data_IF_928714876317
#
_entry.id   IF_928714876317
#
_cell.length_a   1.000
_cell.length_b   1.000
_cell.length_c   1.000
_cell.angle_alpha   90.00
_cell.angle_beta   90.00
_cell.angle_gamma   90.00
#
_symmetry.space_group_name_H-M   'P 1'
#
loop_
_entity.id
_entity.type
_entity.pdbx_description
1 polymer ?
#
# COMPACT_ATOMS: atom_id res chain seq x y z
N UNK A 1 11.10 -16.78 15.62
CA UNK A 1 10.56 -17.72 14.67
C UNK A 1 11.08 -18.99 14.80
N UNK A 2 10.63 -19.99 15.96
CA UNK A 2 11.03 -21.41 15.59
C UNK A 2 11.34 -22.22 14.17
N UNK A 3 10.42 -21.65 13.28
CA UNK A 3 10.78 -21.79 11.74
C UNK A 3 11.74 -21.82 11.01
N UNK A 4 12.14 -20.64 11.41
CA UNK A 4 13.47 -19.90 10.78
C UNK A 4 14.74 -19.51 11.41
N UNK A 5 14.95 -20.29 12.47
CA UNK A 5 16.24 -19.93 13.79
C UNK A 5 16.30 -18.62 13.85
N UNK A 6 15.64 -17.19 13.32
CA UNK A 6 16.13 -16.09 13.39
C UNK A 6 14.78 -15.04 13.29
N UNK A 7 14.78 -14.18 14.20
CA UNK A 7 13.48 -12.77 14.06
C UNK A 7 13.90 -12.41 12.89
N UNK A 8 12.64 -12.12 12.20
CA UNK A 8 12.80 -11.62 11.07
C UNK A 8 11.55 -9.86 11.43
N UNK A 9 11.31 -9.36 9.90
CA UNK A 9 10.45 -8.14 9.98
C UNK A 9 9.42 -8.46 9.62
N UNK A 10 8.33 -7.14 9.62
CA UNK A 10 6.87 -7.66 8.82
C UNK A 10 7.01 -7.25 7.00
N UNK A 11 8.24 -6.59 6.84
CA UNK A 11 8.69 -6.60 5.34
C UNK A 11 8.90 -8.15 5.12
N UNK A 12 9.74 -9.19 5.70
CA UNK A 12 10.18 -10.29 5.14
C UNK A 12 8.73 -11.18 5.61
N UNK A 13 8.12 -10.83 6.41
CA UNK A 13 6.77 -11.98 6.69
C UNK A 13 6.00 -11.60 5.62
N UNK A 14 5.76 -10.46 4.74
CA UNK A 14 4.64 -10.12 4.08
C UNK A 14 5.43 -10.80 2.55
N UNK A 15 6.97 -10.69 2.21
CA UNK A 15 7.73 -11.04 1.63
C UNK A 15 7.36 -12.56 1.04
N UNK A 16 7.45 -13.51 2.47
CA UNK A 16 7.12 -14.64 2.50
C UNK A 16 6.04 -15.26 1.92
N UNK A 17 4.66 -14.70 2.61
CA UNK A 17 4.06 -15.05 2.42
C UNK A 17 3.34 -14.23 0.43
N UNK A 18 3.93 -13.78 0.13
CA UNK A 18 3.99 -13.10 -1.15
C UNK A 18 4.27 -14.01 -2.76
N UNK A 19 5.82 -14.07 -1.77
CA UNK A 19 6.58 -14.69 -3.03
C UNK A 19 6.52 -16.44 -2.61
N UNK A 20 6.80 -17.14 -1.66
CA UNK A 20 6.82 -18.32 -1.05
C UNK A 20 5.40 -19.04 -0.53
N UNK A 21 4.29 -18.03 -0.88
CA UNK A 21 3.21 -18.42 -0.61
C UNK A 21 3.19 -19.05 1.02
N UNK A 22 3.51 -18.91 2.26
CA UNK A 22 3.58 -19.43 3.20
C UNK A 22 2.55 -18.37 3.74
N UNK A 23 2.22 -19.29 4.92
CA UNK A 23 0.96 -18.53 6.08
C UNK A 23 2.08 -17.93 7.14
N UNK A 24 2.04 -17.14 7.61
CA UNK A 24 3.29 -16.05 8.75
C UNK A 24 2.79 -15.58 9.68
N UNK A 25 2.56 -15.76 10.75
CA UNK A 25 2.15 -15.03 12.02
C UNK A 25 3.86 -15.00 12.60
N UNK A 26 3.91 -13.54 13.04
CA UNK A 26 4.95 -12.85 13.38
C UNK A 26 4.31 -11.95 14.44
N UNK A 27 4.71 -12.46 16.01
CA UNK A 27 4.50 -12.20 16.78
C UNK A 27 5.39 -11.04 17.78
N UNK A 28 5.52 -9.96 18.31
CA UNK A 28 5.99 -8.94 19.15
C UNK A 28 7.48 -9.38 19.60
N UNK A 29 7.45 -10.64 19.75
CA UNK A 29 9.00 -11.05 20.75
C UNK A 29 9.89 -11.80 19.60
N UNK A 30 9.24 -12.16 18.40
CA UNK A 30 10.03 -12.45 17.37
C UNK A 30 10.46 -12.01 16.09
N UNK A 31 9.77 -10.39 15.90
CA UNK A 31 10.27 -9.38 15.30
C UNK A 31 11.42 -8.02 15.60
N UNK A 32 12.02 -8.07 14.59
CA UNK A 32 12.77 -7.43 14.18
C UNK A 32 13.18 -5.88 13.84
N UNK A 33 12.01 -5.51 13.69
CA UNK A 33 12.40 -3.99 13.21
C UNK A 33 12.22 -2.99 14.23
N UNK A 34 13.15 -2.17 15.03
CA UNK A 34 12.63 -1.29 15.63
C UNK A 34 11.62 0.00 15.63
N UNK A 35 11.54 0.16 14.29
CA UNK A 35 10.26 1.03 13.70
C UNK A 35 9.01 0.52 14.15
N UNK A 36 9.56 -0.90 13.17
CA UNK A 36 7.77 -1.58 13.34
C UNK A 36 7.26 -2.02 14.84
N UNK A 37 8.26 -2.07 15.75
CA UNK A 37 7.92 -2.20 17.20
C UNK A 37 7.07 -1.09 17.69
N UNK A 38 7.66 0.42 17.28
CA UNK A 38 6.84 1.74 17.38
C UNK A 38 5.47 1.65 17.03
N UNK A 39 5.75 1.54 15.72
CA UNK A 39 4.74 1.84 14.96
C UNK A 39 3.66 1.02 14.90
N UNK A 40 3.43 -0.67 15.34
CA UNK A 40 2.45 -1.68 15.22
C UNK A 40 2.05 -1.74 17.28
N UNK A 41 2.46 -0.85 17.89
CA UNK A 41 1.92 -0.48 19.29
C UNK A 41 2.71 -1.43 20.13
N UNK A 42 3.80 -2.18 19.74
CA UNK A 42 4.20 -3.59 20.54
C UNK A 42 4.83 -2.58 21.79
N UNK A 43 5.48 -1.79 21.54
CA UNK A 43 6.32 -0.67 22.81
C UNK A 43 5.58 0.98 22.52
N UNK A 44 5.86 1.57 23.69
CA UNK A 44 5.53 2.87 23.73
C UNK A 44 7.00 3.55 23.19
N UNK A 45 6.36 4.71 22.10
CA UNK A 45 7.32 5.81 21.09
C UNK A 45 7.84 6.00 22.27
N UNK A 46 9.32 5.90 22.66
CA UNK A 46 10.36 6.45 22.96
C UNK A 46 10.59 7.85 22.92
N UNK A 47 10.94 8.72 23.65
CA UNK A 47 11.02 10.29 23.26
C UNK A 47 12.07 10.53 22.15
N UNK A 48 12.91 9.73 22.14
CA UNK A 48 14.17 10.00 20.99
C UNK A 48 13.40 9.97 19.50
N UNK A 49 12.50 8.75 19.81
CA UNK A 49 11.98 8.61 17.96
C UNK A 49 10.89 10.23 17.93
N UNK A 50 9.91 10.20 18.59
CA UNK A 50 9.37 11.22 18.87
C UNK A 50 9.76 12.61 18.18
N UNK A 51 11.24 12.89 18.92
CA UNK A 51 12.10 13.73 18.29
C UNK A 51 12.46 13.70 16.78
N UNK A 52 12.35 12.40 16.32
CA UNK A 52 12.06 12.52 14.73
C UNK A 52 13.59 11.86 14.82
N UNK A 53 14.31 11.38 15.11
CA UNK A 53 15.60 11.00 15.39
C UNK A 53 16.20 9.74 14.32
N UNK A 54 15.27 8.87 13.65
CA UNK A 54 15.52 8.27 12.55
C UNK A 54 15.51 9.17 11.46
N UNK A 55 14.39 9.65 10.89
CA UNK A 55 14.80 10.72 9.53
C UNK A 55 16.13 11.41 9.58
N UNK A 56 16.11 11.80 10.33
CA UNK A 56 17.51 12.78 10.52
C UNK A 56 18.71 12.82 10.12
N UNK A 57 19.25 13.79 9.08
CA UNK A 57 20.36 12.94 8.07
C UNK A 57 20.28 12.16 7.27
N UNK A 58 19.03 11.34 7.08
CA UNK A 58 18.54 10.51 6.21
C UNK A 58 17.93 10.96 4.91
N UNK A 59 16.93 11.64 5.75
CA UNK A 59 15.90 12.06 4.63
C UNK A 59 15.30 13.44 4.81
N UNK A 60 16.27 14.47 5.72
CA UNK A 60 15.98 15.59 6.00
C UNK A 60 17.16 16.29 7.25
N UNK A 61 17.82 17.30 6.80
CA UNK A 61 18.81 17.83 7.70
C UNK A 61 17.84 18.93 8.68
N UNK A 62 16.69 18.57 9.08
CA UNK A 62 16.18 19.52 9.48
C UNK A 62 14.87 19.08 10.72
N UNK A 63 15.56 19.60 12.30
CA UNK A 63 15.11 18.67 13.04
C UNK A 63 13.10 18.72 12.90
N UNK A 64 13.17 20.25 12.84
CA UNK A 64 11.47 20.13 12.64
C UNK A 64 10.21 19.19 11.78
N UNK A 65 11.37 19.61 10.33
CA UNK A 65 10.85 18.22 9.64
C UNK A 65 10.80 16.98 9.87
N UNK A 66 12.54 16.62 10.48
CA UNK A 66 12.29 14.93 10.89
C UNK A 66 10.87 14.51 11.94
N UNK A 67 10.96 15.54 13.04
CA UNK A 67 9.68 15.65 13.79
C UNK A 67 8.65 15.69 13.42
N UNK A 68 8.49 16.40 12.31
CA UNK A 68 6.83 16.01 11.38
C UNK A 68 6.47 14.60 10.62
N UNK A 69 7.61 14.50 10.08
CA UNK A 69 7.71 12.55 9.91
C UNK A 69 7.42 11.75 10.71
N UNK A 70 7.51 11.82 12.20
CA UNK A 70 7.36 10.97 12.90
C UNK A 70 6.07 11.26 13.87
N UNK A 71 5.25 12.25 13.48
CA UNK A 71 4.37 12.97 14.07
C UNK A 71 3.06 11.97 13.08
N UNK A 72 3.57 12.44 11.66
CA UNK A 72 2.33 11.63 11.03
C UNK A 72 2.61 10.43 10.57
N UNK A 73 3.48 9.89 11.02
CA UNK A 73 3.21 8.16 11.11
C UNK A 73 2.29 7.50 11.22
N UNK A 74 1.92 6.24 10.62
CA UNK A 74 0.36 5.62 11.00
C UNK A 74 0.87 4.83 12.09
N UNK A 75 0.13 4.69 13.56
CA UNK A 75 0.42 4.13 14.57
C UNK A 75 -0.68 3.29 14.79
N UNK A 76 -0.84 2.07 15.89
CA UNK A 76 -1.57 1.26 16.48
C UNK A 76 -1.43 2.15 17.90
N UNK A 77 -2.50 1.39 18.70
CA UNK A 77 -2.40 1.97 20.18
C UNK A 77 -1.54 1.11 20.88
N UNK A 78 -0.54 1.51 21.39
CA UNK A 78 -0.14 0.39 22.37
C UNK A 78 -0.47 -0.46 23.33
N UNK A 79 0.14 -1.77 22.90
CA UNK A 79 -0.52 -3.36 23.29
C UNK A 79 -1.75 -3.69 22.13
N UNK A 80 -2.67 -2.67 21.85
CA UNK A 80 -3.98 -3.37 20.88
C UNK A 80 -3.56 -4.67 19.97
N UNK A 81 -2.32 -5.11 19.58
CA UNK A 81 -2.27 -6.14 18.76
C UNK A 81 -0.91 -6.59 19.29
N UNK A 82 -0.60 -7.88 19.35
CA UNK A 82 0.21 -8.92 20.14
C UNK A 82 1.11 -9.14 18.61
N UNK A 83 1.03 -9.26 17.32
CA UNK A 83 1.44 -9.29 16.20
C UNK A 83 0.82 -9.52 15.07
N UNK A 84 0.95 -10.35 14.16
CA UNK A 84 0.29 -9.77 12.90
C UNK A 84 0.50 -11.42 12.00
N UNK A 85 -0.62 -11.42 11.08
CA UNK A 85 -0.49 -12.78 10.27
C UNK A 85 -1.25 -12.17 9.17
N UNK A 86 -0.16 -13.27 8.10
CA UNK A 86 0.06 -12.94 6.45
C UNK A 86 0.31 -14.07 5.64
N UNK A 87 -0.80 -14.77 5.10
CA UNK A 87 -0.84 -15.76 4.15
C UNK A 87 -1.26 -14.96 2.43
N UNK A 88 -1.01 -15.94 1.35
CA UNK A 88 -1.59 -15.70 0.10
C UNK A 88 -3.38 -16.17 0.36
N UNK A 89 -4.31 -15.10 -0.37
CA UNK A 89 -5.53 -14.86 0.12
C UNK A 89 -6.39 -16.34 -0.34
N UNK A 90 -5.44 -17.08 -0.96
CA UNK A 90 -6.40 -18.13 -1.57
C UNK A 90 -6.16 -19.73 -0.50
N UNK A 91 -5.05 -19.38 0.68
CA UNK A 91 -4.81 -20.00 1.66
C UNK A 91 -4.29 -19.74 3.10
N UNK A 92 -5.47 -18.54 3.06
CA UNK A 92 -5.94 -17.96 4.63
C UNK A 92 -6.91 -18.63 4.78
N UNK A 93 -6.73 -19.58 5.68
CA UNK A 93 -7.64 -20.16 6.88
C UNK A 93 -7.85 -19.67 8.20
N UNK A 94 -7.43 -17.90 8.06
CA UNK A 94 -8.38 -17.10 9.18
C UNK A 94 -9.59 -15.38 8.54
N UNK A 95 -10.16 -15.39 9.35
CA UNK A 95 -10.57 -13.83 8.78
C UNK A 95 -9.35 -13.12 8.22
N UNK A 96 -8.96 -12.29 7.31
CA UNK A 96 -7.99 -11.07 7.42
C UNK A 96 -8.47 -10.39 7.80
N UNK A 97 -7.70 -8.57 8.34
CA UNK A 97 -8.77 -7.53 8.60
C UNK A 97 -8.32 -6.59 7.27
N UNK A 98 -7.53 -7.13 6.31
CA UNK A 98 -7.16 -6.54 5.23
C UNK A 98 -6.66 -7.18 3.83
N UNK A 99 -6.40 -6.90 2.50
CA UNK A 99 -6.07 -7.38 1.40
C UNK A 99 -4.63 -6.66 0.96
N UNK A 100 -3.23 -7.27 0.51
CA UNK A 100 -2.56 -5.92 0.12
C UNK A 100 -2.05 -6.77 -1.39
N UNK A 101 -2.20 -5.81 -2.28
CA UNK A 101 -2.10 -6.29 -3.72
C UNK A 101 -0.91 -5.32 -4.40
N UNK A 102 0.13 -6.62 -4.21
CA UNK A 102 1.17 -6.09 -4.82
C UNK A 102 1.36 -5.75 -6.49
N UNK A 103 1.46 -4.19 -6.97
CA UNK A 103 1.18 -3.99 -8.51
C UNK A 103 1.73 -3.07 -9.41
N UNK A 104 1.52 -3.22 -10.76
CA UNK A 104 2.53 -2.30 -11.37
C UNK A 104 1.67 -1.17 -11.25
N UNK A 105 2.24 0.41 -12.08
CA UNK A 105 1.33 1.33 -12.06
C UNK A 105 0.05 1.28 -12.81
N UNK A 106 0.09 0.10 -13.96
CA UNK A 106 -1.08 0.13 -14.83
C UNK A 106 -2.23 -0.51 -13.96
N UNK A 107 -1.68 -1.58 -13.19
CA UNK A 107 -2.54 -2.27 -11.97
C UNK A 107 -3.09 -1.40 -10.79
N UNK A 108 -2.35 -0.47 -10.61
CA UNK A 108 -2.55 0.28 -9.46
C UNK A 108 -3.46 1.56 -10.13
N UNK A 109 -3.22 1.90 -11.44
CA UNK A 109 -4.54 2.72 -12.06
C UNK A 109 -5.88 2.13 -12.12
N UNK A 110 -5.55 0.41 -12.11
CA UNK A 110 -6.82 -0.09 -12.52
C UNK A 110 -7.91 0.15 -11.26
N UNK A 111 -7.03 -0.40 -9.83
CA UNK A 111 -7.39 -0.79 -8.71
C UNK A 111 -8.14 0.50 -7.63
N UNK A 112 -6.78 1.83 -8.10
CA UNK A 112 -7.72 2.80 -7.88
C UNK A 112 -9.24 3.24 -8.59
N UNK A 113 -9.25 3.16 -9.73
CA UNK A 113 -10.48 3.35 -10.23
C UNK A 113 -11.32 2.19 -9.83
N UNK A 114 -11.21 0.91 -9.55
CA UNK A 114 -12.29 -0.09 -9.11
C UNK A 114 -12.73 0.36 -7.61
N UNK A 115 -11.34 1.21 -6.60
CA UNK A 115 -11.75 1.53 -5.15
C UNK A 115 -12.98 2.44 -5.30
N UNK A 116 -13.34 3.09 -6.18
CA UNK A 116 -14.22 4.37 -6.63
C UNK A 116 -15.63 4.01 -7.26
N UNK A 117 -15.52 3.16 -7.33
CA UNK A 117 -16.84 2.33 -8.46
C UNK A 117 -18.21 2.69 -7.87
N UNK A 118 -18.51 2.52 -6.50
CA UNK A 118 -19.16 2.77 -6.19
C UNK A 118 -19.63 3.85 -5.79
N UNK A 119 -18.89 5.34 -5.13
CA UNK A 119 -19.18 6.53 -4.62
C UNK A 119 -18.41 7.48 -5.75
N UNK A 120 -17.42 7.00 -6.43
CA UNK A 120 -16.72 8.15 -7.26
C UNK A 120 -16.19 8.87 -6.35
N UNK A 121 -15.49 8.69 -5.39
CA UNK A 121 -14.83 9.63 -4.14
C UNK A 121 -13.45 8.91 -4.46
N UNK A 122 -12.62 10.42 -4.60
CA UNK A 122 -11.09 10.31 -4.57
C UNK A 122 -10.27 9.05 -3.69
N UNK A 123 -9.43 8.56 -4.28
CA UNK A 123 -8.65 7.82 -3.36
C UNK A 123 -7.76 9.05 -2.75
N UNK A 124 -7.62 8.99 -1.14
CA UNK A 124 -6.44 9.82 -0.10
C UNK A 124 -5.59 8.64 0.07
N UNK A 125 -4.66 9.11 -0.56
CA UNK A 125 -3.46 8.34 -0.22
C UNK A 125 -2.11 9.14 0.27
N UNK A 126 -1.77 8.65 1.73
CA UNK A 126 -0.78 9.61 2.11
C UNK A 126 0.62 8.76 2.06
N UNK A 127 1.47 9.65 1.14
CA UNK A 127 2.73 9.28 0.58
C UNK A 127 3.81 9.57 1.30
N UNK A 128 4.33 8.72 1.76
CA UNK A 128 5.68 8.82 3.16
C UNK A 128 7.23 8.38 2.43
N UNK A 129 7.04 7.51 1.41
CA UNK A 129 8.18 6.84 0.92
C UNK A 129 8.81 5.97 1.74
N UNK A 130 8.40 5.88 2.55
CA UNK A 130 9.04 4.98 4.13
C UNK A 130 8.05 4.29 5.22
N UNK A 131 8.16 3.49 5.98
CA UNK A 131 7.39 2.66 6.46
C UNK A 131 6.20 2.29 6.03
N UNK A 132 6.49 1.26 4.56
CA UNK A 132 5.23 1.35 4.30
C UNK A 132 4.43 0.05 4.81
N UNK A 133 4.64 -0.57 5.65
CA UNK A 133 4.44 -1.55 6.06
C UNK A 133 2.88 -1.02 6.75
N UNK A 134 3.28 0.01 7.92
CA UNK A 134 2.55 0.84 8.83
C UNK A 134 1.84 1.79 7.61
N UNK A 135 2.06 2.32 6.60
CA UNK A 135 0.78 2.91 5.59
C UNK A 135 0.43 1.78 4.73
N UNK A 136 0.45 0.73 4.07
CA UNK A 136 -0.54 -0.27 4.18
C UNK A 136 -0.85 -1.03 4.78
N UNK A 137 -0.67 -1.53 6.12
CA UNK A 137 -1.50 -2.06 7.09
C UNK A 137 -1.95 -1.17 8.34
N UNK A 138 -1.19 -0.28 9.12
CA UNK A 138 -2.33 0.53 10.35
C UNK A 138 -3.13 1.53 9.50
N UNK A 139 -2.35 2.23 8.40
CA UNK A 139 -3.32 3.33 8.13
C UNK A 139 -4.60 2.76 7.51
N UNK A 140 -4.60 1.68 6.37
CA UNK A 140 -6.00 1.12 6.08
C UNK A 140 -7.00 0.44 7.35
N UNK A 141 -6.61 -0.31 8.33
CA UNK A 141 -7.38 -0.54 9.07
C UNK A 141 -7.82 0.35 10.19
N UNK A 142 -7.32 1.39 10.41
CA UNK A 142 -7.30 3.24 11.29
C UNK A 142 -8.58 3.65 10.31
N UNK A 143 -8.14 3.98 9.11
CA UNK A 143 -9.23 4.52 8.28
C UNK A 143 -10.68 4.47 7.64
N UNK A 144 -10.17 2.51 7.77
CA UNK A 144 -11.53 1.96 7.11
C UNK A 144 -11.41 2.27 5.49
N UNK A 145 -10.19 2.54 4.99
CA UNK A 145 -10.01 2.94 3.72
C UNK A 145 -9.15 2.53 2.49
N UNK A 146 -9.17 2.40 1.25
CA UNK A 146 -7.59 1.90 0.48
C UNK A 146 -6.89 2.74 0.95
N UNK A 147 -5.60 2.20 0.31
CA UNK A 147 -4.54 2.95 0.24
C UNK A 147 -3.48 2.21 -0.55
N UNK A 148 -2.91 3.52 -1.55
CA UNK A 148 -2.06 3.63 -2.37
C UNK A 148 -0.17 3.76 -1.91
N UNK A 149 0.90 2.86 -1.93
CA UNK A 149 1.87 3.00 -1.20
C UNK A 149 2.58 2.99 -1.84
N UNK A 150 3.82 3.38 -1.85
CA UNK A 150 4.94 3.26 -2.42
C UNK A 150 6.26 2.70 -1.66
N UNK A 151 6.36 1.41 -1.99
CA UNK A 151 7.91 0.98 -1.26
C UNK A 151 8.80 1.51 -0.64
N UNK A 152 9.05 1.48 0.60
CA UNK A 152 10.20 2.21 1.06
C UNK A 152 11.56 1.19 1.50
N UNK A 153 12.78 1.96 1.42
CA UNK A 153 14.03 0.95 1.72
C UNK A 153 14.03 -0.38 2.61
N UNK A 154 13.11 0.00 3.58
CA UNK A 154 12.90 -1.64 4.60
C UNK A 154 12.49 -2.65 3.41
N UNK A 155 11.39 -2.32 2.60
CA UNK A 155 10.65 -3.53 2.03
C UNK A 155 11.21 -3.42 0.59
N UNK A 156 12.23 -2.43 0.20
CA UNK A 156 13.35 -2.90 -1.02
C UNK A 156 14.22 -3.97 -0.63
N UNK A 157 14.86 -3.59 0.35
CA UNK A 157 15.85 -4.39 1.53
C UNK A 157 15.98 -5.36 1.75
N UNK A 158 14.74 -5.66 2.65
CA UNK A 158 14.44 -6.94 3.25
C UNK A 158 13.08 -7.49 2.71
N UNK A 159 12.44 -7.35 1.72
CA UNK A 159 11.38 -7.75 1.11
C UNK A 159 11.28 -7.81 -0.72
N UNK A 160 12.15 -7.56 -0.80
CA UNK A 160 12.95 -7.44 -2.38
C UNK A 160 11.80 -6.87 -3.29
N UNK A 161 11.20 -5.91 -2.81
CA UNK A 161 9.89 -4.91 -3.52
C UNK A 161 10.86 -4.35 -5.14
N UNK A 162 9.98 -4.94 -5.91
CA UNK A 162 10.81 -4.06 -7.06
C UNK A 162 10.63 -2.64 -7.24
N UNK A 163 11.27 -1.97 -8.66
CA UNK A 163 11.36 -0.47 -9.09
C UNK A 163 10.16 -0.23 -9.22
N UNK A 164 9.48 -0.86 -10.02
CA UNK A 164 8.14 -0.85 -10.88
C UNK A 164 6.68 -1.09 -9.88
N UNK A 165 7.26 -1.33 -8.63
CA UNK A 165 6.21 -1.94 -7.77
C UNK A 165 5.69 -1.05 -6.89
N UNK A 166 4.33 -0.96 -6.71
CA UNK A 166 3.58 -0.51 -5.57
C UNK A 166 2.89 -1.51 -4.99
N UNK A 167 2.37 -1.00 -3.67
CA UNK A 167 1.07 -1.80 -2.76
C UNK A 167 -0.11 -0.94 -2.68
N UNK A 168 -0.95 -1.15 -3.49
CA UNK A 168 -2.68 -1.53 -2.83
C UNK A 168 -3.58 -2.11 -1.90
N UNK A 169 -3.90 -1.22 -1.11
CA UNK A 169 -4.61 -2.23 0.34
C UNK A 169 -6.41 -1.98 -0.09
N UNK A 170 -6.75 -3.15 0.71
CA UNK A 170 -8.15 -2.89 0.96
C UNK A 170 -8.52 -3.58 1.90
N UNK A 171 -9.39 -2.84 2.73
CA UNK A 171 -9.73 -3.07 4.14
C UNK A 171 -11.11 -4.08 3.95
N UNK A 172 -10.99 -5.31 4.81
CA UNK A 172 -12.20 -6.27 4.15
C UNK A 172 -13.84 -5.68 4.34
N UNK A 173 -13.92 -4.38 5.04
CA UNK A 173 -15.50 -3.79 4.35
C UNK A 173 -15.67 -3.16 3.26
N UNK A 174 -14.53 -2.98 2.45
CA UNK A 174 -14.70 -2.64 1.38
C UNK A 174 -14.43 -3.23 -0.04
N UNK A 175 -13.98 -4.46 0.60
CA UNK A 175 -13.56 -5.85 -0.65
C UNK A 175 -14.36 -5.94 -2.07
N UNK A 176 -15.62 -6.20 -1.33
CA UNK A 176 -16.78 -6.61 -2.01
C UNK A 176 -17.08 -5.57 -3.16
N UNK A 177 -16.87 -4.66 -2.77
CA UNK A 177 -17.27 -3.11 -3.60
C UNK A 177 -15.93 -3.33 -4.24
N UNK A 178 -14.61 -3.16 -4.31
CA UNK A 178 -13.84 -3.18 -4.84
C UNK A 178 -13.54 -4.08 -6.24
N UNK A 179 -14.09 -5.54 -5.75
CA UNK A 179 -13.69 -6.43 -6.65
C UNK A 179 -14.79 -6.12 -7.75
N UNK A 180 -16.11 -5.70 -8.05
CA UNK A 180 -17.33 -5.05 -8.94
C UNK A 180 -16.74 -4.09 -9.77
N UNK A 181 -15.82 -3.14 -8.96
CA UNK A 181 -15.32 -2.45 -9.33
C UNK A 181 -13.89 -2.43 -10.46
N UNK A 182 -13.14 -3.98 -10.40
CA UNK A 182 -11.97 -4.75 -10.61
C UNK A 182 -12.47 -5.16 -11.90
N UNK A 183 -13.78 -5.34 -11.91
CA UNK A 183 -14.14 -6.28 -13.30
C UNK A 183 -14.60 -5.21 -14.05
N UNK A 184 -15.34 -4.07 -13.76
CA UNK A 184 -15.08 -2.87 -14.84
C UNK A 184 -13.72 -1.83 -15.38
N UNK A 185 -12.75 -2.20 -14.40
CA UNK A 185 -11.39 -1.50 -14.77
C UNK A 185 -10.87 -2.36 -15.76
N UNK A 186 -11.16 -3.60 -15.60
CA UNK A 186 -10.59 -4.80 -16.77
C UNK A 186 -11.10 -4.38 -18.39
N UNK A 187 -12.41 -3.97 -18.26
CA UNK A 187 -13.16 -3.79 -19.54
C UNK A 187 -12.41 -2.40 -20.15
N UNK A 188 -11.54 -1.63 -19.05
CA UNK A 188 -10.83 0.12 -19.69
C UNK A 188 -10.13 -0.90 -20.52
N UNK A 189 -10.27 0.07 -22.08
CA UNK A 189 -8.98 0.02 -22.90
C UNK A 189 -7.91 0.64 -22.43
N UNK A 190 -6.37 -0.01 -22.40
CA UNK A 190 -5.34 0.62 -22.42
C UNK A 190 -4.15 1.08 -23.42
N UNK A 191 -3.95 2.14 -23.60
CA UNK A 191 -2.57 2.38 -24.82
C UNK A 191 -2.06 1.61 -25.06
N UNK A 192 -1.58 1.58 -26.72
CA UNK A 192 -0.87 0.39 -27.17
C UNK A 192 0.51 -0.10 -26.19
N UNK A 193 0.80 -0.56 -26.44
CA UNK A 193 2.19 -1.29 -25.54
C UNK A 193 3.36 -1.02 -26.49
N UNK A 194 3.08 -0.28 -27.91
CA UNK A 194 4.14 -0.13 -28.58
C UNK A 194 3.38 1.35 -28.94
N UNK A 195 4.99 2.47 -28.85
CA UNK A 195 4.52 3.78 -29.53
C UNK A 195 4.46 3.85 -31.16
N UNK A 196 3.31 3.75 -31.95
CA UNK A 196 2.46 3.56 -33.06
C UNK A 196 2.29 5.35 -33.42
N UNK A 197 3.25 6.14 -33.16
CA UNK A 197 3.29 7.40 -32.79
C UNK A 197 2.19 8.42 -32.42
N UNK A 198 1.51 9.57 -32.56
CA UNK A 198 0.78 10.68 -32.12
C UNK A 198 -0.81 9.78 -31.91
N UNK A 199 -0.81 9.73 -30.99
CA UNK A 199 -2.59 9.08 -31.13
C UNK A 199 -3.49 9.97 -31.20
N UNK A 200 -4.42 10.01 -32.17
CA UNK A 200 -5.27 11.06 -32.45
C UNK A 200 -6.60 11.25 -32.10
N UNK A 201 -7.16 11.91 -31.54
CA UNK A 201 -8.65 12.25 -30.24
C UNK A 201 -9.78 11.21 -31.19
N UNK A 202 -9.42 11.00 -32.72
CA UNK A 202 -10.72 10.70 -33.40
C UNK A 202 -10.65 8.81 -33.19
N UNK A 203 -9.45 8.32 -32.82
CA UNK A 203 -9.31 7.01 -32.08
C UNK A 203 -10.03 7.16 -30.90
N UNK A 204 -9.90 7.89 -30.12
CA UNK A 204 -10.41 7.69 -28.42
C UNK A 204 -12.05 7.19 -28.26
N UNK A 205 -12.06 6.63 -27.07
CA UNK A 205 -13.68 6.14 -27.10
C UNK A 205 -14.60 7.16 -27.26
N UNK A 206 -16.38 6.85 -27.86
CA UNK A 206 -16.85 7.25 -28.36
C UNK A 206 -17.77 7.95 -27.31
N UNK A 207 -17.54 8.19 -25.82
CA UNK A 207 -17.77 9.18 -24.44
C UNK A 207 -16.90 10.28 -25.03
N UNK A 208 -15.72 10.24 -25.19
CA UNK A 208 -14.46 11.40 -25.50
C UNK A 208 -15.27 12.25 -26.75
N UNK A 209 -15.63 11.68 -27.95
CA UNK A 209 -15.52 12.08 -29.32
C UNK A 209 -16.96 12.89 -28.75
N UNK A 210 -18.34 12.11 -28.23
CA UNK A 210 -19.50 13.28 -27.52
C UNK A 210 -19.14 14.55 -26.88
N UNK A 211 -17.99 14.06 -25.85
CA UNK A 211 -17.61 15.37 -24.96
C UNK A 211 -16.82 16.66 -25.84
N UNK A 212 -16.22 15.95 -27.07
CA UNK A 212 -15.80 17.04 -27.95
C UNK A 212 -16.38 17.43 -29.01
N UNK A 213 -17.44 16.85 -29.55
CA UNK A 213 -18.55 17.59 -29.86
C UNK A 213 -19.67 18.93 -29.03
N UNK A 214 -19.84 18.13 -27.88
CA UNK A 214 -20.15 19.39 -27.33
C UNK A 214 -19.09 20.25 -26.44
N UNK A 215 -18.13 20.29 -26.64
CA UNK A 215 -17.26 21.57 -26.55
C UNK A 215 -16.69 22.35 -27.78
N UNK A 216 -17.25 21.95 -28.75
CA UNK A 216 -17.04 22.69 -30.02
C UNK A 216 -15.10 22.46 -30.83
N UNK A 217 -15.03 21.15 -30.37
CA UNK A 217 -13.46 20.47 -30.67
C UNK A 217 -13.74 19.33 -31.94
N UNK A 218 -14.65 19.53 -32.51
CA UNK A 218 -14.36 18.92 -34.20
C UNK A 218 -14.49 20.01 -34.98
N UNK A 219 -13.54 19.65 -36.02
CA UNK A 219 -13.52 20.26 -36.87
C UNK A 219 -14.95 20.36 -38.36
#
# INVERSE_FOLDING_TARGET
MRDFGQKITVCQALFLSKKLGLTVTLLKEEHNCPSAHVLFGFTKPPEWWLQGNIPLGWYTDLPEAARNMESKSARFKVGEYVGLTSAPIDKADFKPDLVLVYCNSLQAMRLICASRYKDGRLLEAKLSGRNACADSIIRTMLTGECQLVVPGLGSRILAFSGDNELIFTVPMGRLRDVLMGVEKALSMPVSPKVWLGLQSIRKLPERFQKLAEIIGLTD
#
